data_IF_075377283966
#
_entry.id   IF_075377283966
#
_cell.length_a   1.000
_cell.length_b   1.000
_cell.length_c   1.000
_cell.angle_alpha   90.00
_cell.angle_beta   90.00
_cell.angle_gamma   90.00
#
_symmetry.space_group_name_H-M   'P 1'
#
loop_
_entity.id
_entity.type
_entity.pdbx_description
1 polymer ?
#
# COMPACT_ATOMS: atom_id res chain seq x y z
N UNK A 1 -85.61 -17.26 -32.54
CA UNK A 1 -84.16 -17.33 -33.10
C UNK A 1 -83.57 -15.52 -32.59
N UNK A 2 -83.19 -15.34 -31.69
CA UNK A 2 -81.37 -15.02 -31.25
C UNK A 2 -81.12 -13.91 -32.02
N UNK A 3 -81.11 -12.91 -31.32
CA UNK A 3 -80.36 -11.67 -31.51
C UNK A 3 -79.10 -11.50 -30.60
N UNK A 4 -78.11 -11.40 -31.29
CA UNK A 4 -76.90 -11.73 -30.51
C UNK A 4 -76.33 -10.16 -29.74
N UNK A 5 -76.06 -10.95 -28.20
CA UNK A 5 -75.17 -10.13 -27.61
C UNK A 5 -73.95 -9.78 -28.14
N UNK A 6 -73.89 -8.33 -28.72
CA UNK A 6 -72.48 -7.76 -28.58
C UNK A 6 -71.68 -7.15 -27.26
N UNK A 7 -71.55 -7.85 -26.75
CA UNK A 7 -70.59 -7.71 -25.63
C UNK A 7 -69.33 -6.58 -25.64
N UNK A 8 -70.01 -5.40 -25.16
CA UNK A 8 -68.76 -4.24 -25.24
C UNK A 8 -67.49 -4.44 -24.36
N UNK A 9 -66.42 -4.82 -25.57
CA UNK A 9 -65.15 -5.32 -24.52
C UNK A 9 -64.85 -4.03 -23.32
N UNK A 10 -63.95 -4.77 -22.34
CA UNK A 10 -63.12 -4.02 -21.43
C UNK A 10 -63.11 -2.24 -21.73
N UNK A 11 -63.58 -1.48 -20.74
CA UNK A 11 -63.20 -0.17 -20.61
C UNK A 11 -62.26 -0.18 -19.37
N UNK A 12 -60.86 -0.79 -19.36
CA UNK A 12 -60.06 -0.58 -17.86
C UNK A 12 -60.42 0.96 -17.41
N UNK A 13 -60.89 0.66 -16.22
CA UNK A 13 -61.13 2.08 -15.57
C UNK A 13 -60.31 3.00 -15.25
N UNK A 14 -60.55 4.64 -15.41
CA UNK A 14 -59.16 5.56 -15.36
C UNK A 14 -58.74 5.46 -14.25
N UNK A 15 -59.75 4.85 -12.91
CA UNK A 15 -58.84 4.85 -11.22
C UNK A 15 -57.83 3.29 -11.55
N UNK A 16 -57.83 2.32 -12.63
CA UNK A 16 -56.84 1.31 -12.56
C UNK A 16 -55.67 1.96 -12.86
N UNK A 17 -55.45 2.34 -14.12
CA UNK A 17 -54.67 3.51 -14.96
C UNK A 17 -54.09 4.27 -14.31
N UNK A 18 -54.68 5.11 -12.99
CA UNK A 18 -54.09 5.97 -12.06
C UNK A 18 -53.40 5.07 -10.67
N UNK A 19 -54.12 4.13 -10.70
CA UNK A 19 -53.69 2.93 -9.09
C UNK A 19 -52.11 2.35 -10.26
N UNK A 20 -52.06 2.03 -11.67
CA UNK A 20 -50.68 1.44 -11.82
C UNK A 20 -49.47 2.73 -12.51
N UNK A 21 -50.39 3.84 -12.67
CA UNK A 21 -49.31 4.77 -12.76
C UNK A 21 -48.55 5.27 -11.24
N UNK A 22 -48.94 5.26 -10.13
CA UNK A 22 -48.85 5.38 -8.90
C UNK A 22 -48.07 4.29 -8.95
N UNK A 23 -48.04 3.14 -9.13
CA UNK A 23 -47.17 2.22 -8.20
C UNK A 23 -45.86 2.07 -9.28
N UNK A 24 -46.01 2.26 -10.92
CA UNK A 24 -45.17 2.11 -11.56
C UNK A 24 -43.94 3.46 -10.95
N UNK A 25 -44.70 4.02 -10.35
CA UNK A 25 -43.60 5.91 -10.10
C UNK A 25 -43.27 5.37 -8.79
N UNK A 26 -43.77 4.84 -7.56
CA UNK A 26 -43.39 4.38 -6.47
C UNK A 26 -42.10 3.22 -6.81
N UNK A 27 -42.48 2.29 -7.85
CA UNK A 27 -41.29 1.29 -8.08
C UNK A 27 -40.11 2.11 -8.36
N UNK A 28 -39.92 3.22 -9.58
CA UNK A 28 -39.20 4.22 -9.89
C UNK A 28 -38.61 5.30 -8.96
N UNK A 29 -39.21 5.51 -7.76
CA UNK A 29 -38.80 6.42 -7.26
C UNK A 29 -37.87 5.43 -5.40
N UNK A 30 -38.05 4.32 -5.62
CA UNK A 30 -37.43 3.48 -4.48
C UNK A 30 -36.09 2.94 -5.16
N UNK A 31 -35.84 2.58 -6.23
CA UNK A 31 -34.38 2.93 -6.84
C UNK A 31 -33.73 3.74 -7.59
N UNK A 32 -33.85 5.06 -7.15
CA UNK A 32 -32.85 6.35 -7.15
C UNK A 32 -31.72 6.53 -6.57
N UNK A 33 -30.85 5.40 -6.90
CA UNK A 33 -29.17 5.67 -6.77
C UNK A 33 -28.82 6.63 -7.51
N UNK A 34 -27.90 7.49 -6.47
CA UNK A 34 -27.16 8.65 -6.11
C UNK A 34 -25.50 8.52 -6.75
N UNK A 35 -25.87 8.91 -8.36
CA UNK A 35 -23.93 8.84 -8.91
C UNK A 35 -23.05 10.17 -7.92
N UNK A 36 -22.21 9.80 -7.75
CA UNK A 36 -21.73 11.22 -6.66
C UNK A 36 -20.03 10.71 -7.07
N UNK A 37 -19.34 12.01 -8.35
CA UNK A 37 -18.48 12.58 -8.52
C UNK A 37 -17.22 12.58 -7.38
N UNK A 38 -16.97 11.44 -6.97
CA UNK A 38 -15.36 12.16 -5.88
C UNK A 38 -14.34 12.72 -6.67
N UNK A 39 -13.81 13.96 -6.89
CA UNK A 39 -13.39 14.26 -7.92
C UNK A 39 -11.54 14.34 -7.47
N UNK A 40 -10.88 14.81 -8.70
CA UNK A 40 -9.38 14.71 -8.50
C UNK A 40 -8.60 15.79 -7.72
N UNK A 41 -9.20 16.58 -7.22
CA UNK A 41 -8.55 17.46 -6.41
C UNK A 41 -9.61 17.24 -5.01
N UNK A 42 -9.48 16.10 -4.09
CA UNK A 42 -10.12 16.19 -2.92
C UNK A 42 -8.65 15.95 -1.75
N UNK A 43 -8.53 16.64 -0.56
CA UNK A 43 -7.68 16.48 0.14
C UNK A 43 -7.24 14.71 0.88
N UNK A 44 -8.54 14.19 0.57
CA UNK A 44 -8.73 12.64 0.96
C UNK A 44 -8.43 11.55 0.09
N UNK A 45 -7.72 12.29 -1.50
CA UNK A 45 -7.57 11.26 -2.69
C UNK A 45 -6.02 10.99 -2.96
N UNK A 46 -5.35 11.86 -1.88
CA UNK A 46 -3.74 11.74 -1.66
C UNK A 46 -3.13 11.52 -3.33
N UNK A 47 -3.31 12.78 -3.95
CA UNK A 47 -2.39 12.65 -5.27
C UNK A 47 -3.67 13.02 -6.46
N UNK A 48 -3.90 12.03 -6.91
CA UNK A 48 -5.13 12.23 -8.45
C UNK A 48 -5.79 11.16 -8.36
N UNK A 49 -6.94 10.73 -8.22
CA UNK A 49 -7.57 9.66 -8.13
C UNK A 49 -9.20 10.17 -8.34
N UNK A 50 -10.13 9.85 -9.31
CA UNK A 50 -11.05 9.79 -9.20
C UNK A 50 -12.12 8.35 -9.50
N UNK A 51 -13.34 9.01 -8.18
CA UNK A 51 -13.97 7.55 -7.93
C UNK A 51 -15.39 8.14 -8.08
N UNK A 52 -16.19 7.38 -9.10
CA UNK A 52 -17.55 7.35 -9.42
C UNK A 52 -18.44 6.37 -8.65
N UNK A 53 -19.10 7.29 -7.44
CA UNK A 53 -19.61 6.35 -6.05
C UNK A 53 -20.95 6.29 -6.60
N UNK A 54 -21.85 4.90 -6.87
CA UNK A 54 -23.38 4.86 -6.82
C UNK A 54 -23.67 4.29 -5.38
N UNK A 55 -24.50 5.18 -4.95
CA UNK A 55 -24.87 5.48 -3.32
C UNK A 55 -26.42 5.38 -3.42
N UNK A 56 -26.66 3.98 -2.16
CA UNK A 56 -28.15 4.02 -1.50
C UNK A 56 -27.98 4.95 -0.63
N UNK A 57 -28.78 5.88 0.07
CA UNK A 57 -27.84 6.65 0.77
C UNK A 57 -26.81 6.84 1.58
N UNK A 58 -26.17 6.17 2.41
CA UNK A 58 -25.50 6.40 3.27
C UNK A 58 -24.51 5.14 2.45
N UNK A 59 -25.09 4.18 1.92
CA UNK A 59 -24.10 3.07 1.73
C UNK A 59 -23.85 3.17 -0.05
N UNK A 60 -22.45 2.21 -0.01
CA UNK A 60 -21.64 2.29 -1.16
C UNK A 60 -22.23 1.28 -1.96
N UNK A 61 -22.98 0.66 -3.04
CA UNK A 61 -23.36 0.05 -3.75
C UNK A 61 -22.22 -0.51 -4.97
N UNK A 62 -21.85 0.72 -5.73
CA UNK A 62 -20.67 0.22 -6.73
C UNK A 62 -19.57 1.35 -6.50
N UNK A 63 -18.50 0.98 -6.52
CA UNK A 63 -17.31 2.22 -6.83
C UNK A 63 -16.28 1.93 -8.02
N UNK A 64 -16.98 2.83 -9.28
CA UNK A 64 -15.78 2.84 -10.24
C UNK A 64 -14.21 3.80 -10.31
N UNK A 65 -13.45 3.35 -9.88
CA UNK A 65 -12.33 3.93 -9.75
C UNK A 65 -11.44 4.23 -10.53
N UNK A 66 -11.56 5.48 -11.27
CA UNK A 66 -10.59 5.65 -12.57
C UNK A 66 -9.42 6.45 -12.24
N UNK A 67 -8.65 5.38 -12.59
CA UNK A 67 -7.24 5.54 -12.63
C UNK A 67 -6.93 6.41 -14.26
N UNK A 68 -5.25 6.82 -14.18
CA UNK A 68 -4.34 7.03 -15.46
C UNK A 68 -4.15 8.32 -15.34
N UNK A 69 -5.08 9.43 -14.29
CA UNK A 69 -4.53 10.84 -14.68
C UNK A 69 -3.04 11.15 -14.11
N UNK A 70 -2.57 10.26 -13.41
CA UNK A 70 -0.94 10.37 -13.45
C UNK A 70 -0.12 9.08 -14.55
N UNK A 71 -0.71 8.63 -15.22
CA UNK A 71 -0.29 7.67 -16.41
C UNK A 71 1.01 9.03 -16.97
N UNK A 72 2.09 8.44 -17.39
CA UNK A 72 3.23 9.19 -17.97
C UNK A 72 3.94 8.31 -18.98
N UNK A 73 3.58 7.12 -19.30
CA UNK A 73 3.53 6.21 -20.37
C UNK A 73 5.40 5.86 -20.41
N UNK A 74 5.68 5.71 -18.43
CA UNK A 74 7.01 5.68 -18.53
C UNK A 74 7.73 3.98 -18.83
N UNK A 75 6.61 2.86 -19.10
CA UNK A 75 7.45 1.85 -19.30
C UNK A 75 8.06 1.87 -21.10
N UNK A 76 7.20 2.70 -21.51
CA UNK A 76 7.38 3.40 -23.07
C UNK A 76 8.58 4.03 -23.49
N UNK A 77 8.72 4.83 -22.24
CA UNK A 77 10.08 5.98 -22.32
C UNK A 77 11.35 5.12 -22.01
N UNK A 78 11.21 3.96 -20.69
CA UNK A 78 12.05 3.05 -20.91
C UNK A 78 12.80 1.98 -21.96
N UNK A 79 11.57 1.99 -23.15
CA UNK A 79 12.26 1.28 -24.23
C UNK A 79 13.49 1.73 -25.15
N UNK A 80 13.02 3.33 -24.66
CA UNK A 80 14.45 4.36 -25.71
C UNK A 80 15.35 4.55 -24.83
N UNK A 81 15.85 3.71 -24.07
CA UNK A 81 16.88 4.46 -23.43
C UNK A 81 17.20 3.40 -22.42
N UNK A 82 18.50 3.32 -21.86
CA UNK A 82 20.05 2.60 -21.64
C UNK A 82 19.35 2.17 -20.35
N UNK A 83 19.92 0.94 -19.20
CA UNK A 83 19.44 0.60 -18.30
C UNK A 83 19.64 1.36 -16.94
N UNK A 84 21.51 2.45 -17.31
CA UNK A 84 21.65 3.36 -16.39
C UNK A 84 20.68 4.78 -16.38
N UNK A 85 20.01 5.14 -17.82
CA UNK A 85 19.37 5.84 -17.97
C UNK A 85 17.78 5.90 -17.71
N UNK A 86 17.43 4.13 -17.28
CA UNK A 86 16.03 4.24 -16.78
C UNK A 86 15.77 4.18 -15.55
N UNK A 87 16.97 3.54 -14.95
CA UNK A 87 17.05 3.57 -13.25
C UNK A 87 16.10 5.02 -12.50
N UNK A 88 16.32 6.12 -13.16
CA UNK A 88 15.87 7.31 -12.38
C UNK A 88 14.12 7.12 -12.89
N UNK A 89 14.01 6.56 -13.37
CA UNK A 89 12.50 5.96 -13.63
C UNK A 89 11.34 5.62 -12.66
N UNK A 90 12.09 4.44 -11.88
CA UNK A 90 11.79 3.71 -10.90
C UNK A 90 11.63 4.19 -9.12
N UNK A 91 12.52 5.56 -9.41
CA UNK A 91 12.65 6.47 -8.25
C UNK A 91 10.90 7.54 -7.99
N UNK A 92 10.26 7.49 -9.00
CA UNK A 92 9.38 8.36 -9.42
C UNK A 92 8.19 7.32 -9.56
N UNK A 93 8.07 5.82 -9.80
CA UNK A 93 6.65 5.37 -9.33
C UNK A 93 6.23 5.39 -7.92
N UNK A 94 7.01 4.67 -7.27
CA UNK A 94 6.74 5.20 -5.61
C UNK A 94 7.91 6.05 -5.06
N UNK A 95 7.07 7.22 -5.04
CA UNK A 95 7.84 8.77 -4.69
C UNK A 95 8.02 8.63 -3.33
N UNK A 96 7.53 7.72 -2.07
CA UNK A 96 7.68 7.55 -0.98
C UNK A 96 9.20 6.85 -0.73
N UNK A 97 9.20 5.52 -1.24
CA UNK A 97 10.01 4.85 -0.92
C UNK A 97 11.11 4.72 -1.85
N UNK A 98 11.72 5.49 -3.06
CA UNK A 98 12.81 5.84 -4.08
C UNK A 98 13.44 4.10 -4.37
N UNK A 99 14.42 4.29 -3.02
CA UNK A 99 15.61 3.34 -3.19
C UNK A 99 14.81 1.99 -2.90
N UNK A 100 13.91 1.59 -2.41
CA UNK A 100 13.02 0.25 -2.39
C UNK A 100 13.10 -0.22 -3.79
N UNK A 101 12.09 0.61 -4.64
CA UNK A 101 11.57 0.59 -6.01
C UNK A 101 13.46 0.54 -6.93
N UNK A 102 14.22 1.33 -7.08
CA UNK A 102 15.60 1.10 -7.44
C UNK A 102 16.57 -0.09 -6.99
N UNK A 103 16.43 -0.87 -5.96
CA UNK A 103 16.76 -2.19 -5.10
C UNK A 103 16.22 -3.07 -5.98
N UNK A 104 14.82 -3.00 -6.76
CA UNK A 104 13.83 -4.04 -7.23
C UNK A 104 14.71 -4.53 -8.81
N UNK A 105 14.99 -3.21 -9.05
CA UNK A 105 15.12 -2.83 -10.34
C UNK A 105 16.60 -3.31 -10.84
N UNK A 106 17.37 -3.08 -9.55
CA UNK A 106 18.98 -3.24 -9.93
C UNK A 106 19.03 -5.11 -9.38
N UNK A 107 18.73 -5.53 -8.62
CA UNK A 107 17.80 -7.05 -8.65
C UNK A 107 17.48 -7.58 -9.94
N UNK A 108 16.37 -7.22 -10.54
CA UNK A 108 16.09 -8.00 -11.83
C UNK A 108 17.74 -7.49 -13.15
N UNK A 109 18.02 -6.57 -13.13
CA UNK A 109 19.11 -6.41 -14.17
C UNK A 109 20.33 -7.50 -13.68
N UNK A 110 21.12 -7.73 -12.26
CA UNK A 110 21.92 -8.02 -12.10
C UNK A 110 21.84 -9.42 -12.17
N UNK A 111 20.45 -10.25 -11.84
CA UNK A 111 20.07 -11.44 -12.15
C UNK A 111 20.15 -11.91 -13.82
N UNK A 112 19.35 -10.61 -14.62
CA UNK A 112 19.82 -10.83 -15.91
C UNK A 112 21.41 -11.09 -16.30
N UNK A 113 22.30 -10.30 -15.91
CA UNK A 113 23.69 -10.01 -16.04
C UNK A 113 24.19 -11.02 -15.16
N UNK A 114 24.11 -12.22 -14.17
CA UNK A 114 24.70 -12.94 -13.77
C UNK A 114 25.55 -12.67 -12.39
N UNK A 115 25.83 -11.37 -11.92
CA UNK A 115 27.09 -10.50 -11.40
C UNK A 115 26.38 -10.75 -10.10
N UNK A 116 27.35 -10.63 -8.81
CA UNK A 116 27.97 -10.86 -7.35
C UNK A 116 28.13 -9.72 -7.10
N UNK A 117 26.86 -8.76 -6.11
CA UNK A 117 27.35 -7.43 -5.90
C UNK A 117 27.96 -7.67 -4.54
N UNK A 118 29.32 -6.79 -4.18
CA UNK A 118 30.08 -6.97 -2.96
C UNK A 118 29.34 -6.77 -1.38
N UNK A 119 30.11 -8.01 -0.82
CA UNK A 119 29.11 -8.12 0.28
C UNK A 119 28.36 -6.75 1.22
N UNK A 120 29.45 -5.09 1.21
CA UNK A 120 29.79 -4.23 1.63
C UNK A 120 28.24 -3.12 1.11
N UNK A 121 28.18 -3.15 -0.20
CA UNK A 121 26.99 -3.16 -1.04
C UNK A 121 25.48 -3.63 -0.84
N UNK A 122 25.97 -4.98 -0.55
CA UNK A 122 24.32 -5.37 -0.52
C UNK A 122 23.89 -4.96 1.22
N UNK A 123 25.12 -5.03 2.12
CA UNK A 123 24.33 -4.26 3.29
C UNK A 123 23.94 -2.97 3.68
N UNK A 124 24.42 -2.35 2.90
CA UNK A 124 23.96 -0.35 2.84
C UNK A 124 22.70 -0.68 2.17
N UNK A 125 22.07 -1.83 0.93
CA UNK A 125 21.32 -1.64 0.24
C UNK A 125 20.41 -2.07 1.56
N UNK A 126 20.51 -3.34 2.30
CA UNK A 126 19.55 -3.45 3.07
C UNK A 126 19.29 -2.70 4.13
N UNK A 127 20.13 -2.04 4.66
CA UNK A 127 19.97 -0.39 5.26
C UNK A 127 19.17 0.68 5.30
N UNK A 128 19.35 1.04 3.75
CA UNK A 128 18.65 1.84 3.28
C UNK A 128 17.24 1.45 2.76
N UNK A 129 16.90 0.28 2.64
CA UNK A 129 15.65 -0.72 2.39
C UNK A 129 14.78 -0.49 3.24
N UNK A 130 15.22 -0.67 4.40
CA UNK A 130 14.75 -0.66 5.58
C UNK A 130 14.56 0.61 6.24
N UNK A 131 15.43 1.74 6.39
CA UNK A 131 14.88 3.23 6.30
C UNK A 131 14.03 3.54 5.25
N UNK A 132 13.82 3.19 4.16
CA UNK A 132 12.23 3.04 3.25
C UNK A 132 11.79 2.76 3.75
N UNK A 133 11.27 1.68 3.90
CA UNK A 133 10.34 1.36 5.18
C UNK A 133 9.83 1.64 6.45
N UNK A 134 10.68 2.37 6.76
CA UNK A 134 10.55 3.44 8.07
C UNK A 134 9.76 4.52 7.34
N UNK A 135 10.58 4.97 6.42
CA UNK A 135 9.87 6.66 5.39
C UNK A 135 8.06 5.84 5.05
N UNK A 136 8.27 5.00 4.10
CA UNK A 136 7.00 4.41 3.56
C UNK A 136 5.70 4.13 4.92
N UNK A 137 6.03 3.80 6.01
CA UNK A 137 5.08 3.30 7.05
C UNK A 137 4.73 4.75 8.00
N UNK A 138 5.66 5.69 8.25
CA UNK A 138 5.90 6.74 8.91
C UNK A 138 4.53 7.35 7.88
N UNK A 139 4.86 7.74 6.92
CA UNK A 139 4.14 8.47 5.35
C UNK A 139 2.37 7.58 5.90
N UNK A 140 2.44 6.37 5.25
CA UNK A 140 0.96 5.87 5.38
C UNK A 140 0.28 5.93 6.62
N UNK A 141 0.49 5.80 7.75
CA UNK A 141 0.23 5.68 9.48
C UNK A 141 -0.08 6.96 9.65
N UNK A 142 0.65 7.71 9.12
CA UNK A 142 0.16 9.73 9.66
C UNK A 142 -0.64 9.85 8.66
N UNK A 143 -0.54 9.76 7.28
CA UNK A 143 -1.63 10.13 6.32
C UNK A 143 -3.14 9.43 6.15
N UNK A 144 -3.11 8.50 7.06
CA UNK A 144 -4.19 7.89 7.40
C UNK A 144 -4.87 8.24 8.74
N UNK A 145 -4.25 8.40 9.63
CA UNK A 145 -4.63 8.81 10.82
C UNK A 145 -4.98 10.57 10.58
N UNK A 146 -4.38 11.08 9.72
CA UNK A 146 -5.23 12.32 9.26
C UNK A 146 -6.41 12.86 8.75
N UNK A 147 -6.40 11.45 7.53
CA UNK A 147 -7.86 11.27 6.54
C UNK A 147 -9.08 10.80 7.69
N UNK A 148 -8.71 10.14 8.65
CA UNK A 148 -9.54 9.77 9.82
C UNK A 148 -9.60 11.23 11.02
N UNK A 149 -8.90 12.19 10.50
CA UNK A 149 -9.22 13.42 11.73
C UNK A 149 -8.54 13.82 12.28
N UNK A 150 -7.43 13.18 12.78
CA UNK A 150 -5.87 13.02 13.55
C UNK A 150 -5.30 14.03 13.17
N UNK A 151 -4.84 15.07 13.23
CA UNK A 151 -3.84 16.11 12.47
C UNK A 151 -2.66 16.49 13.43
N UNK A 152 -2.26 16.16 14.81
CA UNK A 152 -0.73 15.59 15.68
C UNK A 152 0.03 14.21 15.12
N UNK A 153 -0.64 13.45 14.21
CA UNK A 153 0.74 12.54 14.28
C UNK A 153 1.33 12.63 12.51
N UNK A 154 0.36 13.41 11.84
CA UNK A 154 1.66 13.98 10.43
C UNK A 154 2.57 14.92 11.18
N UNK A 155 2.66 15.41 11.72
CA UNK A 155 3.28 17.02 12.49
C UNK A 155 4.65 16.06 13.20
N UNK A 156 4.50 15.36 14.27
CA UNK A 156 5.12 14.44 14.80
C UNK A 156 6.04 13.43 13.74
N UNK A 157 5.17 12.73 13.24
CA UNK A 157 5.69 11.75 11.75
C UNK A 157 6.93 12.40 10.78
N UNK A 158 6.56 13.72 10.17
CA UNK A 158 6.89 14.31 9.38
C UNK A 158 8.43 14.90 9.53
N UNK A 159 8.58 15.19 10.65
CA UNK A 159 9.85 15.52 11.57
C UNK A 159 10.72 14.10 11.77
N UNK A 160 10.29 13.25 11.85
CA UNK A 160 11.51 12.13 12.23
C UNK A 160 11.54 11.64 10.29
N UNK A 161 10.77 11.70 9.64
CA UNK A 161 10.73 11.76 8.07
C UNK A 161 11.54 12.81 7.67
N UNK A 162 12.02 13.59 8.07
CA UNK A 162 13.04 14.90 7.58
C UNK A 162 14.54 14.40 7.82
N UNK A 163 14.20 14.28 9.34
CA UNK A 163 15.74 13.70 9.69
C UNK A 163 16.22 12.32 8.79
N UNK A 164 15.59 10.93 8.32
CA UNK A 164 15.71 10.31 7.76
C UNK A 164 15.79 11.00 6.73
N UNK A 165 15.22 11.96 5.55
CA UNK A 165 15.63 12.59 4.40
C UNK A 165 16.91 13.39 4.28
N UNK A 166 17.81 13.61 5.23
CA UNK A 166 19.22 14.20 5.54
C UNK A 166 19.56 13.02 5.98
N UNK A 167 19.19 11.79 5.86
CA UNK A 167 20.17 10.63 6.14
C UNK A 167 20.65 10.85 3.62
N UNK A 168 18.77 10.24 3.68
CA UNK A 168 19.20 10.54 2.15
C UNK A 168 20.06 11.36 1.66
N UNK A 169 20.35 12.77 1.81
CA UNK A 169 20.86 13.75 1.16
C UNK A 169 22.24 13.50 1.23
N UNK A 170 22.88 13.03 2.38
CA UNK A 170 24.43 12.79 2.81
C UNK A 170 24.84 11.38 2.38
N UNK A 171 24.16 10.77 1.66
CA UNK A 171 24.51 9.30 0.89
C UNK A 171 24.55 9.97 -0.58
N UNK A 172 23.33 10.55 -1.10
CA UNK A 172 23.03 10.72 -2.81
C UNK A 172 23.62 12.29 -2.83
N UNK A 173 23.06 13.50 -2.71
CA UNK A 173 23.26 14.00 -2.70
C UNK A 173 21.84 15.05 -2.67
N UNK A 174 20.54 14.07 -3.14
CA UNK A 174 19.41 14.12 -2.78
C UNK A 174 18.31 13.83 -1.88
N UNK A 175 17.17 14.43 -1.69
CA UNK A 175 16.46 14.05 -0.26
C UNK A 175 15.77 13.18 -0.77
N UNK A 176 14.81 13.16 -2.17
CA UNK A 176 14.27 11.90 -2.09
C UNK A 176 14.67 10.76 -3.48
N UNK A 177 14.61 11.87 -4.55
CA UNK A 177 14.92 10.88 -5.96
C UNK A 177 16.78 11.16 -5.71
N UNK A 178 17.19 9.21 -5.48
CA UNK A 178 18.87 9.67 -4.92
C UNK A 178 19.01 8.87 -6.33
N UNK A 179 19.23 7.62 -7.19
CA UNK A 179 19.63 7.22 -7.96
C UNK A 179 20.64 6.53 -7.72
N UNK A 180 20.86 6.50 -6.23
CA UNK A 180 21.83 5.71 -5.36
C UNK A 180 22.36 4.08 -5.75
N UNK A 181 21.65 3.27 -5.41
CA UNK A 181 21.34 2.16 -6.01
C UNK A 181 21.48 2.22 -7.72
N UNK A 182 22.37 1.37 -8.30
CA UNK A 182 22.96 1.02 -9.31
C UNK A 182 22.93 -0.40 -9.89
N UNK A 183 23.02 -0.79 -10.69
CA UNK A 183 23.42 -2.58 -11.48
C UNK A 183 24.61 -2.64 -11.16
N UNK A 184 25.08 -3.29 -10.50
CA UNK A 184 26.28 -3.98 -9.89
C UNK A 184 26.71 -3.26 -8.12
N UNK A 185 25.73 -2.44 -7.76
CA UNK A 185 26.07 -2.34 -6.01
C UNK A 185 25.54 -0.83 -5.69
N UNK A 186 26.42 -0.44 -5.60
CA UNK A 186 26.19 1.22 -4.66
C UNK A 186 26.90 2.23 -5.36
N UNK A 187 26.22 3.58 -6.27
CA UNK A 187 26.63 4.57 -6.44
C UNK A 187 28.41 4.88 -5.77
N UNK A 188 28.17 5.25 -4.49
CA UNK A 188 29.28 6.01 -3.68
C UNK A 188 29.39 5.48 -2.30
N UNK A 189 30.40 5.26 -1.54
CA UNK A 189 30.27 4.62 -0.02
C UNK A 189 29.41 5.47 0.69
N UNK A 190 29.46 5.30 1.75
CA UNK A 190 28.69 5.99 2.89
C UNK A 190 30.07 6.62 4.17
N UNK A 191 29.83 7.80 3.65
CA UNK A 191 30.63 9.03 4.96
C UNK A 191 30.10 7.77 6.61
N UNK A 192 31.74 7.71 7.45
CA UNK A 192 31.70 6.91 8.54
C UNK A 192 30.85 7.53 9.09
N UNK A 193 30.96 9.12 9.57
CA UNK A 193 30.08 9.46 10.29
C UNK A 193 28.51 9.31 10.64
N UNK A 194 28.48 9.21 9.27
CA UNK A 194 26.50 8.88 8.81
C UNK A 194 25.99 7.82 9.26
N UNK A 195 26.79 6.92 9.48
CA UNK A 195 26.83 5.31 10.37
C UNK A 195 26.29 5.47 12.08
N UNK A 196 27.03 6.37 12.31
CA UNK A 196 26.95 6.76 13.24
C UNK A 196 25.84 7.79 14.24
N UNK A 197 25.28 8.33 13.44
CA UNK A 197 24.40 9.59 12.85
C UNK A 197 23.01 8.68 13.07
N UNK A 198 23.52 7.52 12.11
CA UNK A 198 21.84 6.52 11.95
C UNK A 198 21.70 5.55 13.14
N UNK A 199 22.84 5.30 13.94
CA UNK A 199 22.52 5.14 15.52
C UNK A 199 22.29 5.52 16.20
N UNK A 200 22.46 6.95 16.27
CA UNK A 200 22.21 8.03 17.23
C UNK A 200 20.57 7.22 16.88
N UNK A 201 19.55 7.91 15.53
CA UNK A 201 18.53 7.91 15.50
C UNK A 201 17.33 6.91 16.20
N UNK A 202 18.14 5.89 16.41
CA UNK A 202 17.71 4.78 16.37
C UNK A 202 16.70 5.00 17.76
N UNK A 203 17.71 5.26 19.13
CA UNK A 203 17.04 5.42 20.68
C UNK A 203 16.16 6.58 20.70
N UNK A 204 16.02 7.31 19.97
CA UNK A 204 14.79 8.65 19.89
C UNK A 204 13.88 8.03 19.37
N UNK A 205 14.30 7.71 17.79
CA UNK A 205 12.82 7.12 17.09
C UNK A 205 11.83 6.59 17.93
N UNK A 206 12.29 5.65 18.91
CA UNK A 206 11.11 4.71 19.72
C UNK A 206 10.35 5.60 20.39
N UNK A 207 10.78 6.16 20.91
CA UNK A 207 9.67 7.37 21.60
C UNK A 207 8.92 7.65 21.58
N UNK A 208 9.24 8.39 19.71
CA UNK A 208 8.07 9.05 18.76
C UNK A 208 7.02 7.90 18.64
N UNK A 209 7.29 6.79 18.21
CA UNK A 209 6.86 5.72 17.76
C UNK A 209 5.94 5.07 19.08
N UNK A 210 5.82 5.17 20.36
CA UNK A 210 5.36 5.38 21.51
C UNK A 210 4.56 5.90 21.74
N UNK A 211 4.65 7.39 21.79
CA UNK A 211 4.04 8.58 21.60
C UNK A 211 2.89 8.87 20.64
N UNK A 212 2.82 8.24 19.48
CA UNK A 212 2.28 7.96 17.89
C UNK A 212 1.50 6.80 18.43
N UNK A 213 1.24 6.00 19.20
CA UNK A 213 1.04 4.52 19.50
C UNK A 213 0.32 5.01 20.30
N UNK A 214 0.38 5.80 21.81
CA UNK A 214 -0.36 6.35 23.01
C UNK A 214 -1.21 7.27 22.27
N UNK A 215 -1.26 7.72 20.94
CA UNK A 215 -2.49 8.23 20.78
C UNK A 215 -3.40 7.92 19.67
N UNK A 216 -2.83 6.73 18.98
CA UNK A 216 -3.50 6.00 18.10
C UNK A 216 -4.17 5.05 18.25
N UNK A 217 -3.45 4.03 19.06
CA UNK A 217 -4.18 2.45 18.91
C UNK A 217 -4.82 2.10 19.97
N UNK A 218 -4.86 2.60 21.15
CA UNK A 218 -5.86 3.08 22.50
C UNK A 218 -7.08 3.69 22.70
N UNK A 219 -7.19 4.69 20.72
CA UNK A 219 -8.05 5.86 21.10
C UNK A 219 -9.53 5.18 20.62
N UNK A 220 -10.36 5.42 21.25
CA UNK A 220 -11.92 4.59 21.12
C UNK A 220 -12.04 5.08 20.18
N UNK A 221 -12.01 6.55 19.25
CA UNK A 221 -12.54 7.30 18.28
C UNK A 221 -12.07 6.07 16.70
N UNK A 222 -10.54 6.35 17.39
CA UNK A 222 -9.65 5.52 16.27
C UNK A 222 -10.44 3.69 15.94
N UNK A 223 -10.53 3.58 17.21
CA UNK A 223 -10.80 1.97 16.85
C UNK A 223 -12.03 2.31 16.00
N UNK A 224 -13.20 3.22 16.66
CA UNK A 224 -14.70 2.89 15.92
C UNK A 224 -14.35 3.35 15.01
N UNK A 225 -13.14 3.81 13.66
CA UNK A 225 -13.29 4.04 12.41
C UNK A 225 -12.33 3.21 11.96
N UNK A 226 -11.90 2.16 12.47
CA UNK A 226 -11.07 1.04 11.96
C UNK A 226 -11.52 -0.14 11.96
N UNK A 227 -11.92 -0.47 12.87
CA UNK A 227 -12.53 -2.16 13.35
C UNK A 227 -13.79 -2.16 12.67
N UNK A 228 -13.65 -3.49 11.84
CA UNK A 228 -14.90 -4.06 11.40
C UNK A 228 -14.95 -3.26 9.95
N UNK A 229 -13.89 -2.23 9.32
CA UNK A 229 -14.03 -2.30 7.77
C UNK A 229 -12.93 -2.66 7.32
N UNK A 230 -13.26 -2.81 5.92
CA UNK A 230 -12.59 -3.30 4.71
C UNK A 230 -12.11 -4.87 5.16
N UNK A 231 -12.93 -6.08 5.66
CA UNK A 231 -12.74 -6.93 6.17
C UNK A 231 -12.69 -7.89 4.80
N UNK A 232 -11.23 -8.85 4.55
CA UNK A 232 -10.55 -9.05 3.67
C UNK A 232 -10.66 -10.72 4.00
N UNK A 233 -11.38 -11.45 3.11
CA UNK A 233 -10.83 -13.03 3.48
C UNK A 233 -9.33 -13.49 2.78
N UNK A 234 -8.98 -14.85 3.60
CA UNK A 234 -7.39 -14.65 2.94
C UNK A 234 -7.48 -15.68 1.86
N UNK A 235 -8.69 -16.54 1.12
CA UNK A 235 -8.98 -16.80 0.50
C UNK A 235 -9.23 -15.58 -1.00
N UNK A 236 -9.93 -14.45 -0.55
CA UNK A 236 -10.29 -13.59 -1.68
C UNK A 236 -9.07 -12.73 -1.63
N UNK A 237 -8.14 -12.04 -0.68
CA UNK A 237 -6.84 -11.49 -1.06
C UNK A 237 -6.04 -12.36 -1.95
N UNK A 238 -6.05 -13.79 -1.29
CA UNK A 238 -4.91 -14.62 -2.93
C UNK A 238 -5.78 -14.55 -4.32
N UNK A 239 -6.64 -14.61 -4.46
CA UNK A 239 -7.68 -14.68 -5.94
C UNK A 239 -7.79 -13.19 -6.55
N UNK A 240 -7.66 -12.10 -5.90
CA UNK A 240 -7.48 -10.49 -5.94
C UNK A 240 -5.82 -10.32 -6.30
N UNK A 241 -4.70 -11.23 -6.02
CA UNK A 241 -3.61 -10.70 -5.91
C UNK A 241 -3.09 -10.04 -5.13
N UNK A 242 -3.52 -9.69 -3.69
CA UNK A 242 -2.88 -9.03 -2.70
C UNK A 242 -1.87 -9.28 -1.98
N UNK A 243 -1.10 -8.49 -2.16
CA UNK A 243 0.91 -8.97 -0.74
C UNK A 243 0.80 -7.45 0.04
N UNK A 244 1.98 -7.83 0.45
CA UNK A 244 2.33 -7.37 1.73
C UNK A 244 1.31 -6.80 3.12
N UNK A 245 0.92 -5.97 3.50
CA UNK A 245 0.53 -5.62 5.00
C UNK A 245 -1.23 -6.48 4.52
N UNK A 246 -1.65 -6.25 3.89
CA UNK A 246 -3.21 -6.79 3.02
C UNK A 246 -3.30 -7.90 3.41
N UNK A 247 -2.23 -8.73 2.97
CA UNK A 247 -3.06 -10.71 2.79
C UNK A 247 -1.97 -10.78 4.74
N UNK A 248 -0.86 -9.95 4.77
CA UNK A 248 -0.81 -10.36 6.54
C UNK A 248 -1.87 -9.67 7.65
N UNK A 249 -2.76 -9.38 7.56
CA UNK A 249 -4.01 -8.29 7.91
C UNK A 249 -5.08 -9.61 7.97
N UNK A 250 -5.01 -10.65 6.45
CA UNK A 250 -5.74 -11.30 6.54
C UNK A 250 -5.43 -12.89 7.00
N UNK A 251 -4.19 -12.61 7.82
CA UNK A 251 -3.30 -13.90 9.11
C UNK A 251 -2.72 -14.62 7.95
N UNK A 252 -2.34 -14.38 6.87
CA UNK A 252 -1.11 -14.81 6.26
C UNK A 252 0.07 -14.76 7.04
N UNK A 253 0.29 -15.88 7.51
CA UNK A 253 2.23 -16.21 7.49
C UNK A 253 3.29 -15.63 6.81
N UNK A 254 3.66 -14.89 6.55
CA UNK A 254 4.98 -15.02 5.49
C UNK A 254 5.13 -13.44 5.43
N UNK A 255 6.58 -12.73 5.51
CA UNK A 255 7.04 -12.00 4.83
C UNK A 255 7.60 -12.58 3.72
N UNK A 256 7.23 -11.91 2.19
CA UNK A 256 7.72 -11.90 1.36
C UNK A 256 9.07 -10.64 1.35
N UNK A 257 9.74 -11.27 1.87
CA UNK A 257 11.40 -10.19 2.21
C UNK A 257 12.42 -10.62 1.09
N UNK A 258 12.72 -9.43 0.55
CA UNK A 258 13.61 -9.18 -0.85
C UNK A 258 14.69 -10.45 -0.56
N UNK A 259 15.28 -11.11 -1.57
CA UNK A 259 16.36 -11.66 -1.78
C UNK A 259 17.43 -11.00 -0.85
N UNK A 260 17.80 -9.91 -0.87
CA UNK A 260 18.71 -9.21 -0.32
C UNK A 260 18.75 -9.18 1.44
N UNK A 261 17.41 -9.92 1.86
CA UNK A 261 17.45 -9.98 3.36
C UNK A 261 17.83 -11.65 3.46
N UNK A 262 18.09 -11.96 2.56
CA UNK A 262 18.92 -13.48 2.59
C UNK A 262 20.16 -13.37 3.08
N UNK A 263 20.94 -12.08 2.73
CA UNK A 263 22.13 -11.88 3.40
C UNK A 263 22.00 -11.82 5.20
N UNK A 264 21.15 -11.16 5.59
CA UNK A 264 20.77 -11.57 7.18
C UNK A 264 20.56 -12.94 7.66
N UNK A 265 20.01 -13.67 6.89
CA UNK A 265 19.74 -14.77 7.51
C UNK A 265 21.14 -15.84 7.26
N UNK A 266 22.05 -15.76 6.85
CA UNK A 266 23.00 -16.37 6.32
C UNK A 266 24.01 -16.44 7.63
N UNK A 267 24.39 -15.93 8.62
CA UNK A 267 25.22 -15.85 9.36
C UNK A 267 24.54 -15.85 10.93
N UNK A 268 24.84 -17.27 11.36
CA UNK A 268 23.83 -17.02 13.04
C UNK A 268 24.26 -16.42 14.31
N UNK A 269 23.48 -14.96 13.74
CA UNK A 269 24.16 -13.98 15.31
C UNK A 269 22.99 -14.38 16.15
N UNK A 270 23.57 -15.03 17.06
CA UNK A 270 23.01 -15.43 18.38
C UNK A 270 22.71 -14.37 19.48
N UNK A 271 21.65 -13.10 19.51
CA UNK A 271 21.66 -12.83 20.08
C UNK A 271 21.71 -12.65 21.37
N UNK A 272 22.42 -12.44 22.70
CA UNK A 272 22.55 -12.89 23.91
C UNK A 272 21.56 -11.52 24.98
N UNK A 273 20.22 -11.82 24.78
CA UNK A 273 19.09 -11.40 25.49
C UNK A 273 17.42 -12.03 25.64
N UNK A 274 17.04 -12.33 26.04
CA UNK A 274 15.66 -12.88 26.39
C UNK A 274 14.52 -12.05 25.63
N UNK A 275 14.43 -10.93 25.82
CA UNK A 275 13.55 -9.90 25.84
C UNK A 275 13.36 -9.69 24.16
N UNK A 276 14.44 -9.50 23.42
CA UNK A 276 14.41 -8.97 21.64
C UNK A 276 13.86 -10.32 20.84
N UNK A 277 13.76 -11.40 21.45
CA UNK A 277 13.15 -12.18 20.73
C UNK A 277 11.38 -12.09 20.29
N UNK A 278 11.03 -11.20 20.88
CA UNK A 278 9.68 -10.89 21.02
C UNK A 278 8.60 -10.23 19.57
N UNK A 279 9.88 -9.53 18.65
CA UNK A 279 9.34 -8.48 17.67
C UNK A 279 9.95 -9.50 16.56
N UNK A 280 10.64 -10.43 16.79
CA UNK A 280 10.73 -11.38 14.94
C UNK A 280 10.46 -12.74 15.42
N UNK A 281 9.76 -13.20 16.47
CA UNK A 281 9.16 -14.68 16.43
C UNK A 281 8.09 -14.75 15.45
N UNK A 282 8.19 -15.66 14.54
CA UNK A 282 6.90 -16.23 13.52
C UNK A 282 5.89 -17.12 15.25
N UNK A 283 5.13 -16.54 15.77
CA UNK A 283 4.17 -17.35 16.51
C UNK A 283 4.26 -18.88 16.13
N UNK A 284 4.95 -19.65 16.79
CA UNK A 284 5.10 -20.92 16.62
C UNK A 284 3.73 -21.43 17.17
N UNK A 285 3.29 -21.96 15.67
CA UNK A 285 2.17 -23.33 16.19
C UNK A 285 2.34 -24.20 16.74
N UNK A 286 1.16 -24.77 17.68
CA UNK A 286 1.73 -26.07 18.47
C UNK A 286 1.46 -27.10 17.51
N UNK A 287 1.54 -27.12 16.44
CA UNK A 287 2.23 -28.75 15.39
C UNK A 287 3.58 -28.10 14.41
N UNK A 288 4.48 -28.40 15.41
CA UNK A 288 5.79 -27.58 14.73
C UNK A 288 6.68 -28.03 13.11
N UNK A 289 5.83 -26.81 12.60
CA UNK A 289 6.14 -27.09 11.08
C UNK A 289 7.12 -25.93 10.55
N UNK A 290 8.11 -26.12 10.31
CA UNK A 290 8.82 -24.72 9.22
C UNK A 290 7.82 -24.05 8.61
N UNK A 291 8.13 -22.60 8.91
CA UNK A 291 7.57 -21.54 7.72
C UNK A 291 8.09 -21.84 6.14
N UNK A 292 6.64 -22.53 5.85
CA UNK A 292 6.42 -23.02 3.95
C UNK A 292 6.94 -21.78 3.37
N UNK A 293 7.74 -21.46 2.62
CA UNK A 293 8.40 -20.65 1.61
C UNK A 293 6.92 -20.38 0.61
N UNK A 294 6.42 -19.12 0.20
CA UNK A 294 5.49 -18.51 -0.47
C UNK A 294 6.23 -19.02 -1.63
N UNK A 295 4.82 -20.47 -2.34
CA UNK A 295 4.86 -20.99 -3.72
C UNK A 295 4.93 -19.99 -5.20
N UNK A 296 5.05 -19.15 -5.15
CA UNK A 296 5.19 -18.41 -6.54
C UNK A 296 6.46 -17.85 -6.75
N UNK A 297 7.22 -19.08 -6.52
CA UNK A 297 8.73 -18.79 -6.95
C UNK A 297 8.95 -20.39 -7.98
N UNK A 298 8.49 -20.83 -7.75
CA UNK A 298 8.90 -22.37 -8.22
C UNK A 298 7.88 -22.58 -9.69
N UNK A 299 6.65 -21.87 -10.28
CA UNK A 299 7.05 -21.95 -11.60
C UNK A 299 7.44 -21.62 -12.54
N UNK A 300 8.58 -22.02 -12.78
CA UNK A 300 9.06 -21.36 -14.05
C UNK A 300 8.10 -21.90 -15.47
N UNK A 301 6.81 -21.24 -15.69
CA UNK A 301 7.01 -21.36 -17.50
C UNK A 301 6.53 -19.59 -17.72
#
# INVERSE_FOLDING_TARGET
MSTENLSSDNMTSDSDLENQDAEILKENTEDRKFTINFGPQHPAAHGVLRLVLELDGEVVERVDPHIGLLHRGTEKLIEYKTYLQALPYFDRLDYVAPMNQEHAYCLAVERLVGVEVPKRAQLIRVLYSEIGRLLSHLLNVTTQAMDVGALTPPLWGFEEREKLMVFYERASGSRMHAAYFRPGGVHQDLPPKLVDDIYAFCDPFLKVLDDIEGLLTDNRIFKQRNVDIGIVDLADAWAWGFSGVMVRGSGARGTCASPSLRVLRGDGIRHPHRQERRLLRPLSDPHGGDATICPYHETGL
#
